data_IF_295584100845
#
_entry.id   IF_295584100845
#
_cell.length_a   1.000
_cell.length_b   1.000
_cell.length_c   1.000
_cell.angle_alpha   90.00
_cell.angle_beta   90.00
_cell.angle_gamma   90.00
#
_symmetry.space_group_name_H-M   'P 1'
#
loop_
_entity.id
_entity.type
_entity.pdbx_description
1 polymer ?
#
# COMPACT_ATOMS: atom_id res chain seq x y z
N UNK A 1 -36.03 23.11 10.67
CA UNK A 1 -34.44 24.09 11.20
C UNK A 1 -33.96 24.47 10.02
N UNK A 2 -33.11 25.44 10.12
CA UNK A 2 -32.36 25.89 8.49
C UNK A 2 -31.24 25.61 8.65
N UNK A 3 -30.72 24.70 7.66
CA UNK A 3 -29.65 24.19 7.24
C UNK A 3 -28.74 25.33 7.04
N UNK A 4 -28.16 25.96 8.29
CA UNK A 4 -26.67 27.20 8.20
C UNK A 4 -25.84 26.70 7.01
N UNK A 5 -25.36 27.44 5.94
CA UNK A 5 -24.83 26.77 5.49
C UNK A 5 -23.33 27.21 5.81
N UNK A 6 -22.79 26.76 6.46
CA UNK A 6 -21.37 26.90 7.51
C UNK A 6 -20.76 26.44 6.62
N UNK A 7 -20.03 27.44 5.72
CA UNK A 7 -18.83 28.39 5.11
C UNK A 7 -17.09 27.98 6.12
N UNK A 8 -16.40 27.77 5.34
CA UNK A 8 -15.29 27.89 6.14
C UNK A 8 -14.56 28.97 6.52
N UNK A 9 -14.24 29.49 7.70
CA UNK A 9 -13.59 30.64 8.25
C UNK A 9 -12.33 31.12 7.09
N UNK A 10 -12.03 32.31 6.53
CA UNK A 10 -11.36 32.50 5.93
C UNK A 10 -9.50 31.82 6.00
N UNK A 11 -9.21 31.75 7.20
CA UNK A 11 -8.81 31.51 7.62
C UNK A 11 -8.02 29.88 7.14
N UNK A 12 -8.92 29.13 7.37
CA UNK A 12 -8.97 27.44 6.88
C UNK A 12 -9.38 27.40 5.89
N UNK A 13 -10.22 28.36 5.16
CA UNK A 13 -10.31 28.43 3.22
C UNK A 13 -9.00 28.55 2.99
N UNK A 14 -8.00 29.43 3.40
CA UNK A 14 -6.57 29.74 2.92
C UNK A 14 -5.80 28.76 3.21
N UNK A 15 -5.85 28.04 3.94
CA UNK A 15 -5.08 26.82 4.52
C UNK A 15 -5.78 25.42 3.50
N UNK A 16 -6.97 25.30 3.82
CA UNK A 16 -7.37 23.71 2.38
C UNK A 16 -7.12 24.13 1.54
N UNK A 17 -6.60 25.81 0.51
CA UNK A 17 -6.74 25.56 -0.77
C UNK A 17 -5.16 25.69 -0.72
N UNK A 18 -3.95 25.86 -0.13
CA UNK A 18 -2.65 24.93 0.35
C UNK A 18 -1.83 23.85 0.26
N UNK A 19 -3.04 22.96 1.30
CA UNK A 19 -3.04 22.04 1.26
C UNK A 19 -3.76 21.11 -0.30
N UNK A 20 -4.77 21.43 -0.73
CA UNK A 20 -5.20 20.80 -2.09
C UNK A 20 -3.85 20.63 -2.99
N UNK A 21 -3.61 21.69 -3.28
CA UNK A 21 -1.98 22.52 -4.10
C UNK A 21 -0.92 21.22 -3.52
N UNK A 22 -0.95 21.21 -2.39
CA UNK A 22 0.59 20.46 -2.14
C UNK A 22 0.28 18.98 -1.53
N UNK A 23 -0.88 18.41 -1.44
CA UNK A 23 -1.12 17.21 -1.74
C UNK A 23 -1.25 16.35 -3.22
N UNK A 24 -1.57 17.26 -4.60
CA UNK A 24 -1.64 17.20 -5.63
C UNK A 24 -0.21 16.86 -6.08
N UNK A 25 1.11 18.01 -5.50
CA UNK A 25 1.79 18.03 -5.51
C UNK A 25 3.17 16.54 -5.54
N UNK A 26 2.32 15.49 -4.49
CA UNK A 26 3.23 14.57 -3.96
C UNK A 26 2.38 13.18 -4.41
N UNK A 27 1.53 13.01 -5.50
CA UNK A 27 1.36 11.86 -6.70
C UNK A 27 2.72 11.08 -6.58
N UNK A 28 2.29 9.69 -6.77
CA UNK A 28 3.21 8.51 -6.63
C UNK A 28 4.13 8.68 -5.27
N UNK A 29 4.46 9.41 -4.64
CA UNK A 29 4.95 8.89 -3.10
C UNK A 29 4.23 9.16 -2.14
N UNK A 30 2.76 8.09 -1.54
CA UNK A 30 2.30 8.21 -0.79
C UNK A 30 2.86 8.49 1.24
N UNK A 31 3.62 8.09 1.36
CA UNK A 31 4.20 8.24 2.75
C UNK A 31 4.36 9.71 2.98
N UNK A 32 5.25 10.72 1.57
CA UNK A 32 4.96 11.89 1.51
C UNK A 32 3.64 12.64 1.65
N UNK A 33 2.98 12.19 0.63
CA UNK A 33 1.30 12.18 0.85
C UNK A 33 0.36 12.08 2.08
N UNK A 34 0.69 11.21 3.10
CA UNK A 34 0.26 11.27 4.03
C UNK A 34 0.99 12.15 5.58
N UNK A 35 2.29 12.41 5.29
CA UNK A 35 3.07 13.52 5.99
C UNK A 35 2.74 14.66 5.79
N UNK A 36 2.35 15.02 4.37
CA UNK A 36 1.88 16.33 3.86
C UNK A 36 0.68 16.64 4.61
N UNK A 37 -0.23 15.65 4.37
CA UNK A 37 -2.09 15.45 5.38
C UNK A 37 -1.64 15.83 6.25
N UNK A 38 -1.13 15.22 7.08
CA UNK A 38 -0.83 15.25 8.75
C UNK A 38 -0.45 16.79 8.81
N UNK A 39 0.56 17.48 8.07
CA UNK A 39 0.93 18.88 8.35
C UNK A 39 -0.15 19.78 8.02
N UNK A 40 -0.28 19.54 7.05
CA UNK A 40 -1.74 20.49 6.47
C UNK A 40 -2.63 20.54 7.90
N UNK A 41 -3.22 19.41 8.27
CA UNK A 41 -3.97 19.15 9.63
C UNK A 41 -3.22 20.29 10.49
N UNK A 42 -2.41 19.89 10.72
CA UNK A 42 -1.53 20.50 11.82
C UNK A 42 -1.09 21.86 11.84
N UNK A 43 -1.15 22.58 10.86
CA UNK A 43 -1.64 24.00 10.70
C UNK A 43 -2.85 24.59 10.84
N UNK A 44 -3.82 23.75 10.85
CA UNK A 44 -5.30 24.37 10.61
C UNK A 44 -6.13 23.67 12.02
N UNK A 45 -5.55 22.50 12.87
CA UNK A 45 -6.40 22.28 14.12
C UNK A 45 -5.33 22.37 15.11
N UNK A 46 -3.84 21.51 14.94
CA UNK A 46 -2.83 20.95 15.73
C UNK A 46 -2.98 19.53 15.76
N UNK A 47 -2.45 18.58 15.54
CA UNK A 47 -2.03 17.11 15.66
C UNK A 47 -0.95 16.54 16.24
N UNK A 48 -1.07 15.83 17.31
CA UNK A 48 -0.23 15.41 18.46
C UNK A 48 0.04 14.13 18.01
N UNK A 49 -1.32 13.26 17.04
CA UNK A 49 -1.00 11.99 16.21
C UNK A 49 -1.77 11.63 15.56
N UNK A 50 -1.12 11.15 14.38
CA UNK A 50 -1.93 10.65 13.65
C UNK A 50 -1.91 9.64 12.89
N UNK A 51 -2.61 8.88 12.00
CA UNK A 51 -3.16 7.65 11.20
C UNK A 51 -3.93 7.49 10.13
N UNK A 52 -3.50 7.12 9.08
CA UNK A 52 -4.13 6.64 8.22
C UNK A 52 -4.28 4.74 8.39
N UNK A 53 -5.36 4.44 8.03
CA UNK A 53 -5.49 2.60 7.89
C UNK A 53 -6.85 2.51 6.57
N UNK A 54 -6.49 1.43 5.80
CA UNK A 54 -7.67 0.84 4.76
C UNK A 54 -7.47 -0.47 5.48
N UNK A 55 -9.13 -0.88 5.03
CA UNK A 55 -9.88 -2.10 5.40
C UNK A 55 -9.31 -3.23 4.49
N UNK A 56 -8.90 -4.30 4.78
CA UNK A 56 -8.52 -5.89 4.02
C UNK A 56 -9.94 -6.70 4.48
N UNK A 57 -9.95 -7.99 3.15
CA UNK A 57 -10.82 -8.70 3.91
C UNK A 57 -10.25 -9.49 5.11
N UNK A 58 -11.48 -10.33 5.99
CA UNK A 58 -10.91 -11.06 7.04
C UNK A 58 -10.80 -10.24 8.05
N UNK A 59 -11.82 -9.29 8.43
CA UNK A 59 -12.03 -7.52 9.25
C UNK A 59 -10.48 -7.49 9.78
N UNK A 60 -9.06 -7.14 8.91
CA UNK A 60 -8.02 -7.06 9.05
C UNK A 60 -8.03 -5.12 8.71
N UNK A 61 -6.99 -4.53 9.02
CA UNK A 61 -7.05 -2.98 8.83
C UNK A 61 -5.24 -2.93 8.66
N UNK A 62 -4.84 -2.49 7.99
CA UNK A 62 -3.38 -1.93 7.32
C UNK A 62 -3.31 -0.50 7.47
N UNK A 63 -2.06 0.13 8.11
CA UNK A 63 -2.02 1.52 8.53
C UNK A 63 -0.42 1.49 8.13
N UNK A 64 -0.75 2.38 6.89
CA UNK A 64 0.37 2.55 5.97
C UNK A 64 1.18 3.52 6.47
N UNK A 65 0.55 4.38 7.44
CA UNK A 65 1.05 6.13 7.53
C UNK A 65 0.46 6.01 9.35
N UNK A 66 1.48 6.53 10.32
CA UNK A 66 1.21 6.67 11.76
C UNK A 66 2.37 7.64 12.04
N UNK A 67 2.20 8.32 12.83
CA UNK A 67 2.73 9.68 13.09
C UNK A 67 2.39 10.18 15.37
N UNK A 68 2.94 9.93 15.55
CA UNK A 68 3.05 10.17 17.23
C UNK A 68 4.30 11.82 17.34
N UNK A 69 3.72 13.19 17.70
CA UNK A 69 4.73 13.92 17.99
C UNK A 69 5.56 13.37 19.86
N UNK A 70 5.19 12.59 20.52
CA UNK A 70 6.11 12.24 21.64
C UNK A 70 7.28 11.22 21.25
N UNK A 71 6.96 10.45 20.28
CA UNK A 71 7.96 9.84 20.01
C UNK A 71 9.18 9.95 19.59
N UNK A 72 10.39 10.79 20.23
CA UNK A 72 11.08 11.56 19.14
C UNK A 72 12.00 10.96 18.46
N UNK A 73 12.28 9.84 18.25
CA UNK A 73 12.74 9.35 16.95
C UNK A 73 11.51 7.82 16.26
N UNK A 74 10.74 8.48 15.40
CA UNK A 74 9.87 7.45 14.74
C UNK A 74 10.40 6.21 14.10
N UNK A 75 10.15 5.35 14.83
CA UNK A 75 10.76 3.89 14.37
C UNK A 75 9.56 4.13 13.18
N UNK A 76 10.44 3.68 12.18
CA UNK A 76 9.08 3.28 10.87
C UNK A 76 8.70 2.30 11.32
N UNK A 77 8.04 2.14 11.69
CA UNK A 77 6.75 0.91 11.86
C UNK A 77 6.07 0.44 10.59
N UNK A 78 7.08 -0.54 10.21
CA UNK A 78 6.01 -1.42 8.71
C UNK A 78 4.76 -1.32 8.79
N UNK A 79 4.11 -1.26 7.68
CA UNK A 79 2.75 -1.28 7.89
C UNK A 79 2.36 -3.02 8.42
N UNK A 80 1.93 -2.91 9.29
CA UNK A 80 1.25 -4.12 10.06
C UNK A 80 -0.01 -4.12 9.62
N UNK A 81 -0.35 -5.35 9.39
CA UNK A 81 -1.45 -5.95 9.43
C UNK A 81 -2.97 -6.21 10.84
N UNK A 82 -3.05 -5.40 11.53
CA UNK A 82 -3.99 -5.59 12.44
C UNK A 82 -5.48 -6.37 12.02
N UNK A 83 -5.95 -7.26 12.86
CA UNK A 83 -7.20 -7.45 13.18
C UNK A 83 -7.83 -6.60 14.16
N UNK A 84 -9.30 -5.70 13.91
CA UNK A 84 -9.73 -5.18 14.46
C UNK A 84 -11.58 -5.96 14.76
N UNK A 85 -11.62 -5.43 15.97
CA UNK A 85 -12.95 -6.22 17.27
C UNK A 85 -14.04 -5.71 16.55
N UNK A 86 -14.62 -6.41 16.90
CA UNK A 86 -16.72 -5.70 16.59
C UNK A 86 -17.22 -4.43 17.26
N UNK A 87 -16.32 -4.07 18.34
CA UNK A 87 -16.64 -3.21 18.90
C UNK A 87 -15.65 -1.73 19.21
N UNK A 88 -14.52 -2.02 18.15
CA UNK A 88 -13.59 -0.98 18.67
C UNK A 88 -13.87 0.36 17.43
N UNK A 89 -12.96 1.39 17.01
CA UNK A 89 -13.34 2.99 16.20
C UNK A 89 -13.53 2.03 14.80
N UNK A 90 -12.93 1.38 14.43
CA UNK A 90 -12.73 0.81 12.85
C UNK A 90 -13.96 0.01 12.49
N UNK A 91 -14.36 -0.72 13.40
CA UNK A 91 -15.25 -1.15 13.18
C UNK A 91 -16.87 -0.55 12.95
N UNK A 92 -16.80 -0.03 14.19
CA UNK A 92 -17.95 1.75 14.15
C UNK A 92 -17.75 2.39 13.14
N UNK A 93 -16.69 2.76 12.06
CA UNK A 93 -16.62 3.98 11.08
C UNK A 93 -16.96 3.23 10.07
N UNK A 94 -16.81 1.46 9.84
CA UNK A 94 -17.04 1.14 8.86
C UNK A 94 -18.78 0.44 8.80
N UNK A 95 -19.21 0.69 10.14
CA UNK A 95 -21.02 0.43 10.18
C UNK A 95 -21.60 1.85 9.67
N UNK A 96 -21.18 2.67 10.91
CA UNK A 96 -21.77 3.68 10.89
C UNK A 96 -21.62 4.71 9.53
N UNK A 97 -20.16 5.16 8.61
CA UNK A 97 -19.79 5.65 7.63
C UNK A 97 -19.91 7.09 7.68
N UNK A 98 -19.95 7.33 9.07
CA UNK A 98 -19.42 8.94 9.15
C UNK A 98 -18.33 9.39 10.05
N UNK A 99 -18.01 10.43 10.36
CA UNK A 99 -17.16 10.83 11.38
C UNK A 99 -17.69 10.62 12.95
N UNK A 100 -16.28 10.46 13.27
CA UNK A 100 -16.44 10.06 14.71
C UNK A 100 -15.97 11.36 15.48
N UNK A 101 -16.06 11.76 16.96
CA UNK A 101 -15.21 12.62 17.05
C UNK A 101 -15.45 12.13 19.27
N UNK A 102 -13.93 12.48 19.42
CA UNK A 102 -13.92 12.31 21.06
C UNK A 102 -15.65 12.81 21.68
N UNK A 103 -15.63 13.99 21.76
CA UNK A 103 -16.99 14.36 22.39
C UNK A 103 -18.15 13.32 22.36
N UNK A 104 -18.24 12.29 20.98
CA UNK A 104 -19.78 11.92 21.30
C UNK A 104 -19.81 10.74 22.07
N UNK A 105 -19.05 10.36 22.87
CA UNK A 105 -18.85 9.13 23.92
C UNK A 105 -17.39 9.57 25.13
N UNK A 106 -16.49 10.67 25.41
CA UNK A 106 -15.69 11.00 25.84
C UNK A 106 -14.64 10.16 25.33
N UNK A 107 -14.62 9.90 24.00
CA UNK A 107 -12.79 8.75 23.99
C UNK A 107 -13.44 7.34 24.05
N UNK A 108 -14.27 6.41 24.98
CA UNK A 108 -14.86 5.72 25.17
C UNK A 108 -14.44 4.84 23.78
N UNK A 109 -14.73 4.86 22.40
CA UNK A 109 -14.16 3.71 21.35
C UNK A 109 -13.09 4.21 21.09
N UNK A 110 -12.38 5.33 21.44
CA UNK A 110 -11.06 5.60 20.92
C UNK A 110 -10.20 4.54 21.86
N UNK A 111 -10.31 4.91 22.87
CA UNK A 111 -9.72 3.74 24.12
C UNK A 111 -9.70 2.62 24.43
N UNK A 112 -10.85 2.13 23.80
CA UNK A 112 -11.37 0.25 23.40
C UNK A 112 -10.33 0.11 21.74
N UNK A 113 -9.81 0.51 20.92
CA UNK A 113 -8.82 0.44 20.28
C UNK A 113 -7.46 0.28 20.84
N UNK A 114 -6.53 -0.96 19.62
CA UNK A 114 -4.75 -0.68 20.09
C UNK A 114 -4.60 0.59 20.64
N UNK A 115 -3.99 0.70 21.06
CA UNK A 115 -3.18 1.98 21.72
C UNK A 115 -1.56 1.99 20.57
N UNK A 116 -1.35 3.13 20.23
CA UNK A 116 -0.48 3.40 19.28
C UNK A 116 0.22 4.37 19.84
N UNK A 117 1.59 4.80 19.43
CA UNK A 117 2.23 5.85 20.55
C UNK A 117 2.93 6.08 21.27
N UNK A 118 2.57 6.90 22.02
CA UNK A 118 2.97 7.31 23.68
C UNK A 118 1.71 6.34 24.75
N UNK A 119 1.92 5.48 25.32
CA UNK A 119 0.89 4.95 26.46
C UNK A 119 1.01 5.26 27.25
N UNK A 120 1.74 6.39 28.02
CA UNK A 120 1.57 7.16 28.80
C UNK A 120 0.84 8.02 29.01
N UNK A 121 0.43 8.71 27.24
CA UNK A 121 -0.43 9.85 27.59
C UNK A 121 -1.46 9.27 26.28
N UNK A 122 -2.36 9.45 27.69
CA UNK A 122 -4.15 9.44 26.18
C UNK A 122 -4.23 10.26 25.49
N UNK A 123 -4.82 10.55 24.42
CA UNK A 123 -5.06 11.17 23.66
C UNK A 123 -6.87 11.85 24.49
N UNK A 124 -6.64 13.22 24.60
CA UNK A 124 -7.51 14.21 25.64
C UNK A 124 -8.52 14.78 24.43
N UNK A 125 -8.69 14.62 22.71
CA UNK A 125 -9.27 15.18 21.85
C UNK A 125 -9.13 14.35 20.69
N UNK A 126 -10.13 13.39 19.73
CA UNK A 126 -10.11 12.78 18.09
C UNK A 126 -10.95 13.13 17.36
N UNK A 127 -10.50 12.71 15.91
CA UNK A 127 -11.34 12.96 15.15
C UNK A 127 -10.97 12.13 14.05
N UNK A 128 -11.93 11.20 14.08
CA UNK A 128 -11.57 10.15 12.87
C UNK A 128 -12.75 10.55 12.06
N UNK A 129 -12.58 9.90 10.73
CA UNK A 129 -12.99 9.67 9.43
C UNK A 129 -13.22 8.67 8.90
N UNK A 130 -14.20 8.31 7.82
CA UNK A 130 -14.02 7.32 6.73
C UNK A 130 -13.30 8.12 5.64
N UNK A 131 -13.19 6.66 5.04
CA UNK A 131 -12.18 7.31 3.96
C UNK A 131 -13.15 6.50 2.70
N UNK A 132 -13.95 7.09 1.67
CA UNK A 132 -14.43 6.56 0.42
C UNK A 132 -13.90 6.65 -0.92
N UNK A 133 -13.97 5.90 -1.55
CA UNK A 133 -13.60 4.93 -2.68
C UNK A 133 -14.82 5.20 -3.84
N UNK A 134 -14.91 5.98 -4.70
CA UNK A 134 -16.40 5.64 -5.80
C UNK A 134 -15.57 4.82 -6.78
N UNK A 135 -15.84 3.49 -7.12
CA UNK A 135 -15.74 2.80 -8.22
C UNK A 135 -16.54 2.18 -8.71
N UNK A 136 -17.83 2.20 -8.83
CA UNK A 136 -19.23 2.02 -9.00
C UNK A 136 -20.43 2.81 -9.14
N UNK A 137 -19.76 4.44 -8.85
CA UNK A 137 -20.97 5.37 -8.90
C UNK A 137 -21.51 5.18 -7.10
N UNK A 138 -21.35 4.01 -6.28
CA UNK A 138 -21.74 3.93 -5.05
C UNK A 138 -20.39 4.13 -4.14
N UNK A 139 -19.94 5.38 -3.09
CA UNK A 139 -19.01 5.43 -2.18
C UNK A 139 -19.15 4.01 -1.12
N UNK A 140 -18.30 3.79 -0.83
CA UNK A 140 -17.48 2.50 -0.32
C UNK A 140 -16.44 2.93 0.45
N UNK A 141 -16.43 2.85 1.90
CA UNK A 141 -15.92 2.91 3.07
C UNK A 141 -14.78 1.79 2.76
N UNK A 142 -13.26 2.66 2.40
CA UNK A 142 -12.40 1.32 1.76
C UNK A 142 -11.49 1.36 3.09
N UNK A 143 -11.18 2.75 3.92
CA UNK A 143 -10.29 3.19 5.56
C UNK A 143 -10.87 3.92 6.27
N UNK A 144 -9.92 4.21 6.79
CA UNK A 144 -10.20 5.39 7.65
C UNK A 144 -8.44 6.47 8.34
N UNK A 145 -9.23 7.48 8.53
CA UNK A 145 -8.02 8.48 8.92
C UNK A 145 -8.52 8.92 10.26
N UNK A 146 -6.98 9.54 11.26
CA UNK A 146 -7.40 10.04 12.62
C UNK A 146 -6.18 10.83 12.74
N UNK A 147 -6.79 12.08 13.04
CA UNK A 147 -6.40 13.53 14.11
C UNK A 147 -6.73 13.17 15.77
N UNK A 148 -5.36 13.24 16.53
CA UNK A 148 -5.45 13.40 18.15
C UNK A 148 -4.49 14.45 18.70
N UNK A 149 -4.83 14.84 19.57
CA UNK A 149 -4.35 15.60 20.49
C UNK A 149 -4.73 15.11 22.11
N UNK A 150 -3.49 16.07 22.69
CA UNK A 150 -3.28 15.50 24.32
C UNK A 150 -3.59 16.75 24.84
N UNK A 151 -4.75 17.83 24.09
CA UNK A 151 -5.47 18.99 23.98
C UNK A 151 -6.95 18.78 24.39
N UNK A 152 -7.52 18.56 25.73
CA UNK A 152 -9.04 18.89 25.67
C UNK A 152 -9.62 19.89 24.71
N UNK A 153 -11.00 19.19 24.06
CA UNK A 153 -12.03 19.92 23.34
C UNK A 153 -10.88 20.81 22.59
N UNK A 154 -9.67 20.44 21.63
CA UNK A 154 -9.15 21.03 20.69
C UNK A 154 -9.94 21.19 19.12
N UNK A 155 -10.58 20.32 19.42
CA UNK A 155 -11.54 20.35 17.60
C UNK A 155 -12.84 20.54 17.79
N UNK A 156 -13.27 21.59 16.56
CA UNK A 156 -14.40 21.78 16.94
C UNK A 156 -14.89 21.17 14.99
N UNK A 157 -16.31 21.58 14.70
CA UNK A 157 -17.18 20.76 13.76
C UNK A 157 -16.54 21.81 12.19
N UNK A 158 -15.89 22.72 12.63
CA UNK A 158 -15.47 22.96 11.25
C UNK A 158 -13.73 22.51 10.78
N UNK A 159 -13.32 21.35 12.09
CA UNK A 159 -12.24 20.79 11.69
C UNK A 159 -12.50 19.20 11.49
N UNK A 160 -13.69 19.20 11.98
CA UNK A 160 -14.10 17.98 11.26
C UNK A 160 -14.10 17.91 9.60
N UNK A 161 -15.01 19.14 9.17
CA UNK A 161 -15.76 19.25 8.21
C UNK A 161 -14.20 19.86 7.02
N UNK A 162 -13.35 20.39 7.31
CA UNK A 162 -11.40 20.60 7.04
C UNK A 162 -10.82 19.58 6.32
N UNK A 163 -11.16 17.88 7.89
CA UNK A 163 -10.24 17.00 7.77
C UNK A 163 -10.71 16.03 6.58
N UNK A 164 -12.33 15.95 6.38
CA UNK A 164 -13.06 15.39 5.68
C UNK A 164 -12.89 16.10 4.11
N UNK A 165 -12.58 17.25 4.27
CA UNK A 165 -12.46 17.79 2.65
C UNK A 165 -10.84 17.58 2.68
N UNK A 166 -10.04 17.51 3.36
CA UNK A 166 -8.30 16.91 2.24
C UNK A 166 -8.56 15.67 2.33
N UNK A 167 -9.60 14.72 3.48
CA UNK A 167 -9.43 13.55 2.64
C UNK A 167 -10.14 13.47 1.49
N UNK A 168 -10.91 13.84 1.09
CA UNK A 168 -11.30 13.86 -0.39
C UNK A 168 -10.55 14.17 -1.52
N UNK A 169 -9.78 15.48 -1.18
CA UNK A 169 -7.60 15.70 -1.96
C UNK A 169 -7.14 14.59 -1.58
N UNK A 170 -6.63 13.82 -1.03
CA UNK A 170 -6.19 12.47 -0.91
C UNK A 170 -6.45 11.15 -1.20
N UNK A 171 -7.75 11.14 -1.31
CA UNK A 171 -8.50 9.88 -1.98
C UNK A 171 -8.43 10.29 -3.44
N UNK A 172 -8.77 11.82 -4.26
CA UNK A 172 -8.71 12.01 -5.41
C UNK A 172 -7.15 12.24 -6.27
N UNK A 173 -6.08 11.89 -5.46
CA UNK A 173 -4.84 11.50 -5.89
C UNK A 173 -4.73 10.12 -6.12
N UNK A 174 -5.13 9.82 -4.72
CA UNK A 174 -4.82 8.20 -4.66
C UNK A 174 -5.46 7.47 -5.95
N UNK A 175 -7.08 8.02 -6.00
CA UNK A 175 -7.59 7.33 -7.41
C UNK A 175 -7.11 7.58 -8.88
N UNK A 176 -6.85 8.39 -8.47
CA UNK A 176 -5.67 8.91 -9.91
C UNK A 176 -4.51 8.23 -10.63
N UNK A 177 -3.72 8.17 -9.48
CA UNK A 177 -2.61 7.04 -9.49
C UNK A 177 -2.96 6.09 -9.83
N UNK A 178 -3.87 5.03 -9.08
CA UNK A 178 -4.51 4.23 -9.76
C UNK A 178 -5.06 3.76 -11.05
N UNK A 179 -5.94 5.19 -11.60
CA UNK A 179 -5.92 5.37 -13.32
C UNK A 179 -4.75 5.20 -14.05
N UNK A 180 -3.93 6.12 -13.29
CA UNK A 180 -2.47 6.19 -14.49
C UNK A 180 -1.64 4.62 -14.44
N UNK A 181 -2.32 4.12 -13.42
CA UNK A 181 -1.63 2.99 -13.45
C UNK A 181 -1.99 1.59 -14.56
N UNK A 182 -3.13 1.50 -14.03
CA UNK A 182 -4.38 0.91 -15.08
C UNK A 182 -4.23 1.25 -16.71
N UNK A 183 -4.24 2.76 -16.72
CA UNK A 183 -3.82 3.40 -17.96
C UNK A 183 -2.48 2.61 -18.55
N UNK A 184 -1.26 2.97 -18.28
CA UNK A 184 0.23 2.57 -18.39
C UNK A 184 -0.01 1.23 -18.81
N UNK A 185 -0.96 0.09 -17.78
CA UNK A 185 -0.90 -1.30 -18.56
C UNK A 185 -1.54 -1.73 -19.48
N UNK A 186 -2.26 -0.46 -19.79
CA UNK A 186 -3.31 -0.72 -21.08
C UNK A 186 -2.24 -0.38 -22.23
N UNK A 187 -1.88 0.27 -22.05
CA UNK A 187 -1.18 1.09 -22.93
C UNK A 187 0.31 0.19 -23.66
N UNK A 188 0.48 -0.50 -22.50
CA UNK A 188 2.18 -1.65 -22.17
C UNK A 188 1.19 -2.82 -23.32
N UNK A 189 0.19 -2.29 -23.90
CA UNK A 189 -0.24 -3.89 -25.19
C UNK A 189 1.02 -4.81 -25.46
N UNK A 190 1.03 -6.03 -24.60
CA UNK A 190 1.73 -6.90 -25.60
C UNK A 190 0.51 -7.77 -26.40
N UNK A 191 0.81 -7.72 -27.61
CA UNK A 191 0.36 -8.65 -28.97
C UNK A 191 -0.14 -9.37 -28.67
N UNK A 192 -1.03 -10.05 -28.35
CA UNK A 192 -2.16 -11.47 -28.30
C UNK A 192 -2.52 -11.73 -26.62
N UNK A 193 -4.04 -11.89 -27.15
CA UNK A 193 -4.99 -12.48 -26.01
C UNK A 193 -4.05 -13.46 -24.81
N UNK A 194 -4.71 -12.52 -23.49
CA UNK A 194 -5.10 -13.79 -22.31
C UNK A 194 -4.91 -12.90 -20.77
N UNK A 195 -6.64 -13.38 -20.58
CA UNK A 195 -6.88 -12.49 -19.12
C UNK A 195 -6.22 -12.96 -17.93
N UNK A 196 -4.90 -12.30 -17.81
CA UNK A 196 -4.19 -12.16 -16.71
C UNK A 196 -4.74 -11.69 -15.21
N UNK A 197 -4.48 -12.61 -14.25
CA UNK A 197 -4.41 -12.47 -12.91
C UNK A 197 -3.37 -11.60 -12.31
N UNK A 198 -4.58 -10.24 -12.05
CA UNK A 198 -4.53 -8.75 -11.67
C UNK A 198 -3.44 -8.62 -10.22
N UNK A 199 -2.34 -9.84 -9.96
CA UNK A 199 -1.32 -9.19 -9.48
C UNK A 199 -0.53 -9.21 -9.70
N UNK A 200 0.66 -8.31 -9.08
CA UNK A 200 1.81 -7.99 -9.16
C UNK A 200 2.63 -9.26 -9.08
N UNK A 201 3.69 -9.69 -10.04
CA UNK A 201 4.40 -10.48 -9.61
C UNK A 201 5.15 -10.37 -8.83
N UNK A 202 5.82 -11.39 -7.86
CA UNK A 202 6.85 -11.26 -6.99
C UNK A 202 8.44 -11.03 -7.41
N UNK A 203 8.50 -10.83 -8.93
CA UNK A 203 10.00 -10.26 -9.36
C UNK A 203 9.45 -8.14 -9.67
N UNK A 204 8.30 -8.26 -10.14
CA UNK A 204 8.05 -6.85 -10.12
C UNK A 204 7.77 -6.06 -8.49
N UNK A 205 7.13 -6.40 -7.49
CA UNK A 205 7.25 -6.11 -6.34
C UNK A 205 9.00 -5.61 -5.88
N UNK A 206 9.43 -6.98 -6.05
CA UNK A 206 11.09 -6.90 -5.80
C UNK A 206 11.52 -5.88 -6.57
N UNK A 207 11.15 -5.39 -7.81
CA UNK A 207 11.72 -4.71 -8.63
C UNK A 207 11.86 -3.23 -8.35
N UNK A 208 10.76 -3.06 -8.05
CA UNK A 208 9.39 -1.77 -7.14
C UNK A 208 10.77 -1.52 -5.77
N UNK A 209 10.90 -2.42 -4.84
CA UNK A 209 11.46 -2.36 -3.64
C UNK A 209 12.29 -2.09 -3.73
N UNK A 210 13.36 -2.43 -4.66
CA UNK A 210 14.97 -2.02 -5.37
C UNK A 210 14.50 -0.90 -5.90
N UNK A 211 14.29 -0.13 -6.77
CA UNK A 211 14.06 0.75 -7.01
C UNK A 211 14.40 2.19 -6.00
N UNK A 212 13.07 2.02 -5.23
CA UNK A 212 12.72 2.74 -3.72
C UNK A 212 13.92 2.90 -2.83
N UNK A 213 14.50 1.79 -2.30
CA UNK A 213 16.00 1.39 -1.73
C UNK A 213 17.07 2.30 -2.11
N UNK A 214 17.50 1.89 -3.78
CA UNK A 214 18.06 2.75 -4.37
C UNK A 214 17.89 3.91 -4.79
N UNK A 215 16.65 4.70 -4.28
CA UNK A 215 16.16 6.17 -4.19
C UNK A 215 16.84 6.73 -2.76
N UNK A 216 16.05 6.04 -1.97
CA UNK A 216 16.71 6.39 -0.45
C UNK A 216 18.36 6.65 -0.24
N UNK A 217 18.59 5.28 -0.87
CA UNK A 217 20.35 5.81 -0.31
C UNK A 217 20.79 6.65 -1.02
N UNK A 218 20.02 7.11 -2.24
CA UNK A 218 21.00 8.44 -2.73
C UNK A 218 20.71 9.22 -2.11
N UNK A 219 19.71 9.73 -1.92
CA UNK A 219 19.15 10.47 -0.80
C UNK A 219 19.97 10.62 0.70
N UNK A 220 20.02 9.96 1.12
CA UNK A 220 20.94 9.51 2.67
C UNK A 220 22.21 9.83 2.11
N UNK A 221 22.81 9.36 1.05
CA UNK A 221 24.44 10.12 0.64
C UNK A 221 24.43 11.86 0.78
N UNK A 222 23.58 12.18 -0.05
CA UNK A 222 23.12 13.65 0.10
C UNK A 222 23.15 14.28 1.17
N UNK A 223 22.35 13.47 1.69
CA UNK A 223 22.17 13.80 3.84
C UNK A 223 23.45 14.14 4.31
N UNK A 224 23.94 12.90 4.09
CA UNK A 224 25.16 12.73 4.69
C UNK A 224 26.48 13.80 4.50
N UNK A 225 26.32 14.12 2.93
CA UNK A 225 27.23 14.93 3.03
C UNK A 225 27.09 16.67 3.57
N UNK A 226 25.93 16.86 3.32
CA UNK A 226 24.84 18.07 4.04
C UNK A 226 25.17 18.06 5.86
N UNK A 227 25.58 17.35 6.37
CA UNK A 227 25.62 17.21 8.03
C UNK A 227 26.95 18.28 8.23
N UNK A 228 26.64 19.32 8.57
CA UNK A 228 27.54 20.08 9.12
C UNK A 228 28.60 19.64 9.95
N UNK A 229 29.81 19.82 9.56
CA UNK A 229 30.73 19.72 10.59
C UNK A 229 31.00 19.70 12.08
N UNK A 230 30.90 19.17 12.94
CA UNK A 230 30.70 19.24 14.57
C UNK A 230 29.49 18.13 15.04
N UNK A 231 28.48 18.29 14.45
CA UNK A 231 27.09 17.50 14.59
C UNK A 231 27.19 15.72 14.46
N UNK A 232 28.08 15.79 15.66
CA UNK A 232 28.52 13.82 15.14
C UNK A 232 27.07 13.35 16.08
N UNK A 233 25.93 13.65 16.37
CA UNK A 233 24.64 12.82 16.73
C UNK A 233 24.00 12.30 15.43
N UNK A 234 24.09 14.01 14.77
CA UNK A 234 23.29 13.85 13.51
C UNK A 234 23.91 13.05 11.87
N UNK A 235 25.58 13.08 11.98
CA UNK A 235 26.43 12.67 10.93
C UNK A 235 25.58 10.72 11.85
N UNK A 236 25.90 10.49 13.04
CA UNK A 236 26.02 8.68 13.19
C UNK A 236 24.54 8.74 12.81
N UNK A 237 23.18 9.51 13.18
CA UNK A 237 21.85 8.98 12.60
C UNK A 237 22.03 8.88 10.88
N UNK A 238 22.20 9.40 10.51
CA UNK A 238 22.19 9.74 8.78
C UNK A 238 23.35 8.22 8.43
N UNK A 239 24.67 7.84 9.25
CA UNK A 239 25.24 6.97 8.78
C UNK A 239 24.76 5.24 9.33
N UNK A 240 23.52 5.26 10.43
CA UNK A 240 22.90 4.22 10.68
C UNK A 240 21.31 3.79 9.78
N UNK A 241 21.16 4.92 9.29
CA UNK A 241 19.94 4.91 8.17
C UNK A 241 20.87 4.49 7.01
N UNK A 242 21.83 5.12 6.31
CA UNK A 242 22.57 4.65 5.10
C UNK A 242 22.75 2.53 5.17
N UNK A 243 23.11 2.24 6.62
CA UNK A 243 23.44 1.29 7.10
C UNK A 243 22.10 0.12 6.71
N UNK A 244 21.01 1.00 7.07
CA UNK A 244 20.10 -0.01 7.21
C UNK A 244 19.17 0.11 5.85
N UNK A 245 19.59 0.73 5.06
CA UNK A 245 19.07 1.43 4.00
C UNK A 245 19.98 -0.04 2.56
N UNK A 246 21.43 -0.29 3.14
CA UNK A 246 22.52 -1.10 2.61
C UNK A 246 22.03 -2.88 2.44
N UNK A 247 21.15 -2.67 3.89
CA UNK A 247 20.81 -4.08 4.14
C UNK A 247 19.59 -4.98 3.95
N UNK A 248 18.50 -3.90 3.84
CA UNK A 248 17.26 -3.84 2.68
C UNK A 248 17.72 -4.16 1.87
N UNK A 249 18.95 -3.18 1.05
CA UNK A 249 19.01 -3.73 -0.64
C UNK A 249 19.59 -5.18 -0.82
N UNK A 250 20.94 -5.63 0.13
CA UNK A 250 21.21 -6.98 0.63
C UNK A 250 19.97 -8.04 0.58
N UNK A 251 19.21 -8.06 1.52
CA UNK A 251 18.40 -8.64 1.61
C UNK A 251 17.20 -8.77 0.53
N UNK A 252 16.93 -8.14 -0.02
CA UNK A 252 16.05 -8.11 -1.72
C UNK A 252 16.87 -8.88 -2.31
N UNK A 253 17.94 -8.52 -2.86
CA UNK A 253 18.91 -9.38 -3.52
C UNK A 253 19.23 -10.92 -3.39
N UNK A 254 18.94 -11.40 -1.78
CA UNK A 254 18.76 -12.19 -1.72
C UNK A 254 17.94 -13.15 -2.02
N UNK A 255 16.41 -12.19 -1.66
CA UNK A 255 15.10 -13.27 -2.14
C UNK A 255 14.94 -13.34 -3.36
N UNK A 256 15.65 -12.12 -4.26
CA UNK A 256 15.83 -12.32 -5.98
C UNK A 256 16.65 -13.43 -6.43
N UNK A 257 17.65 -13.72 -5.80
CA UNK A 257 18.58 -14.79 -5.64
C UNK A 257 17.89 -16.22 -5.43
N UNK A 258 17.23 -16.58 -4.90
CA UNK A 258 16.92 -17.43 -4.53
C UNK A 258 15.85 -18.57 -5.50
N UNK A 259 16.43 -19.56 -5.96
CA UNK A 259 15.93 -20.31 -6.92
C UNK A 259 14.27 -20.43 -6.72
N UNK A 260 13.52 -21.01 -5.91
CA UNK A 260 12.11 -20.77 -5.60
C UNK A 260 11.50 -19.91 -5.91
N UNK A 261 11.43 -18.22 -5.25
CA UNK A 261 11.38 -17.37 -6.10
C UNK A 261 11.71 -17.24 -8.14
N UNK A 262 12.31 -17.74 -8.17
CA UNK A 262 12.65 -17.40 -9.44
C UNK A 262 11.65 -18.43 -10.31
N UNK A 263 11.90 -19.63 -9.55
CA UNK A 263 10.68 -20.95 -10.33
C UNK A 263 9.36 -20.40 -10.07
N UNK A 264 8.86 -19.28 -9.05
CA UNK A 264 7.27 -19.36 -9.04
C UNK A 264 6.91 -18.16 -9.86
N UNK A 265 7.78 -17.06 -10.39
CA UNK A 265 7.56 -16.51 -11.20
C UNK A 265 7.75 -17.25 -12.82
N UNK A 266 8.53 -18.20 -13.01
CA UNK A 266 8.59 -18.47 -14.66
C UNK A 266 7.04 -19.54 -14.10
N UNK A 267 6.60 -19.53 -13.04
CA UNK A 267 4.89 -20.36 -13.03
C UNK A 267 4.19 -19.47 -13.11
N UNK A 268 4.12 -18.56 -12.92
CA UNK A 268 3.06 -16.94 -12.87
C UNK A 268 3.45 -16.55 -14.48
N UNK A 269 4.47 -16.81 -15.50
CA UNK A 269 4.21 -16.88 -16.38
C UNK A 269 3.57 -17.24 -17.90
N UNK A 270 3.51 -18.22 -16.96
CA UNK A 270 2.14 -19.50 -17.86
C UNK A 270 0.87 -18.85 -17.64
N UNK A 271 0.07 -18.86 -18.64
CA UNK A 271 -1.47 -18.83 -18.43
C UNK A 271 -2.03 -20.14 -17.71
N UNK A 272 -3.14 -20.12 -17.27
CA UNK A 272 -3.54 -21.28 -16.42
C UNK A 272 -3.99 -22.50 -17.69
N UNK A 273 -4.25 -22.45 -18.59
CA UNK A 273 -3.99 -23.39 -19.86
C UNK A 273 -2.33 -23.75 -19.82
N UNK A 274 -1.69 -22.83 -20.00
CA UNK A 274 -0.02 -23.43 -20.15
C UNK A 274 0.35 -23.83 -18.97
N UNK A 275 0.17 -23.75 -17.69
CA UNK A 275 0.38 -23.82 -17.12
C UNK A 275 -0.48 -26.05 -16.07
N UNK A 276 -1.43 -26.20 -16.64
CA UNK A 276 -2.33 -27.46 -16.91
C UNK A 276 -1.22 -27.98 -17.35
N UNK A 277 -0.90 -27.90 -18.51
CA UNK A 277 -0.39 -28.80 -19.72
C UNK A 277 1.23 -28.69 -19.10
N UNK A 278 2.14 -27.84 -19.00
CA UNK A 278 2.97 -28.10 -18.06
C UNK A 278 2.89 -29.07 -16.86
N UNK A 279 2.01 -29.28 -16.18
CA UNK A 279 2.23 -29.60 -15.08
C UNK A 279 1.99 -31.14 -15.47
N UNK A 280 1.07 -31.51 -16.97
CA UNK A 280 0.80 -32.66 -17.55
C UNK A 280 2.26 -33.47 -17.97
N UNK A 281 3.17 -32.64 -18.70
CA UNK A 281 4.06 -32.66 -18.97
C UNK A 281 5.13 -33.65 -17.97
N UNK A 282 5.31 -32.57 -16.68
CA UNK A 282 5.93 -32.37 -15.89
C UNK A 282 6.30 -33.95 -15.45
N UNK A 283 4.90 -33.95 -14.59
CA UNK A 283 4.04 -35.00 -13.68
C UNK A 283 3.89 -36.63 -14.19
N UNK A 284 3.46 -36.88 -15.70
CA UNK A 284 3.12 -37.78 -16.37
C UNK A 284 3.80 -38.31 -17.50
N UNK A 285 4.67 -37.23 -18.15
CA UNK A 285 5.55 -37.75 -19.10
C UNK A 285 4.58 -37.47 -20.47
N UNK A 286 3.27 -37.52 -20.32
CA UNK A 286 1.80 -37.58 -21.06
C UNK A 286 2.70 -37.01 -22.76
N UNK A 287 2.51 -37.81 -23.99
CA UNK A 287 2.53 -37.25 -24.82
C UNK A 287 1.46 -36.15 -25.37
N UNK A 288 1.46 -35.41 -26.34
CA UNK A 288 0.95 -34.33 -26.89
C UNK A 288 -0.61 -34.86 -27.43
N UNK A 289 -0.88 -36.15 -27.96
CA UNK A 289 -2.04 -36.97 -28.37
C UNK A 289 -3.08 -37.10 -26.88
N UNK A 290 -1.90 -37.67 -25.85
CA UNK A 290 -2.46 -38.20 -24.60
C UNK A 290 -3.27 -36.56 -23.34
N UNK A 291 -2.31 -35.62 -23.50
CA UNK A 291 -2.57 -34.43 -23.07
C UNK A 291 -3.73 -33.59 -24.01
N UNK A 292 -3.98 -33.93 -25.34
CA UNK A 292 -5.29 -33.28 -26.04
C UNK A 292 -6.14 -34.03 -25.87
N UNK A 293 -6.19 -35.52 -25.78
CA UNK A 293 -7.48 -36.40 -25.28
C UNK A 293 -7.91 -35.77 -23.99
N UNK A 294 -7.22 -35.73 -23.02
CA UNK A 294 -7.55 -35.26 -21.72
C UNK A 294 -7.65 -33.97 -21.40
N UNK A 295 -7.60 -32.53 -22.18
CA UNK A 295 -7.98 -31.31 -21.99
C UNK A 295 -9.00 -30.66 -23.33
N UNK A 296 -9.72 -32.13 -23.98
CA UNK A 296 -10.65 -31.69 -24.84
C UNK A 296 -9.93 -30.93 -25.99
N UNK A 297 -8.97 -30.77 -26.46
CA UNK A 297 -8.44 -30.08 -27.96
C UNK A 297 -7.99 -30.71 -28.63
N UNK A 298 -7.17 -30.49 -29.98
CA UNK A 298 -6.43 -31.51 -30.82
C UNK A 298 -5.33 -30.78 -30.78
N UNK A 299 -4.29 -31.89 -30.83
CA UNK A 299 -2.85 -32.27 -30.68
C UNK A 299 -2.11 -31.25 -31.79
N UNK A 300 -2.55 -30.08 -32.69
CA UNK A 300 -1.76 -28.98 -33.13
C UNK A 300 -2.05 -28.12 -32.25
N UNK A 301 -2.96 -27.86 -31.37
CA UNK A 301 -3.24 -27.02 -30.23
C UNK A 301 -2.39 -26.85 -29.20
N UNK A 302 -1.97 -28.32 -29.10
CA UNK A 302 -1.18 -28.83 -27.45
C UNK A 302 0.28 -28.12 -28.11
N UNK A 303 0.62 -28.69 -29.47
CA UNK A 303 1.81 -28.27 -30.06
C UNK A 303 2.03 -26.52 -30.39
N UNK A 304 1.23 -25.82 -30.25
CA UNK A 304 1.46 -24.28 -30.16
C UNK A 304 1.25 -24.34 -28.75
N UNK A 305 0.49 -24.91 -27.66
CA UNK A 305 0.68 -24.30 -26.27
C UNK A 305 2.18 -24.49 -25.90
N UNK A 306 2.79 -26.18 -26.29
CA UNK A 306 3.94 -26.47 -25.43
C UNK A 306 5.36 -25.38 -26.28
N UNK A 307 5.01 -25.62 -27.38
CA UNK A 307 5.99 -23.98 -27.80
C UNK A 307 6.19 -22.46 -27.22
N UNK A 308 4.74 -22.50 -26.73
CA UNK A 308 4.86 -20.94 -25.41
C UNK A 308 5.36 -21.12 -24.46
N UNK A 309 4.84 -22.58 -23.87
CA UNK A 309 5.45 -22.93 -22.65
C UNK A 309 7.30 -23.08 -22.68
N UNK A 310 7.48 -23.98 -23.55
CA UNK A 310 8.86 -23.59 -23.61
C UNK A 310 9.68 -22.14 -23.68
N UNK A 311 9.01 -21.42 -24.98
CA UNK A 311 10.08 -19.89 -24.82
C UNK A 311 9.71 -19.44 -23.06
N UNK A 312 8.40 -19.47 -22.84
CA UNK A 312 8.71 -18.83 -21.51
C UNK A 312 9.37 -19.44 -20.19
N UNK A 313 9.31 -20.39 -19.99
CA UNK A 313 10.18 -21.26 -19.18
C UNK A 313 11.79 -21.03 -19.81
N UNK A 314 12.37 -20.74 -21.06
CA UNK A 314 13.66 -20.55 -21.21
C UNK A 314 14.32 -21.94 -21.37
N UNK A 315 13.25 -22.59 -21.55
CA UNK A 315 14.02 -23.79 -22.34
C UNK A 315 13.63 -24.42 -23.75
N UNK A 316 14.80 -25.15 -24.29
CA UNK A 316 14.73 -25.77 -25.41
C UNK A 316 13.92 -27.14 -25.79
N UNK A 317 13.83 -27.94 -24.63
CA UNK A 317 13.08 -29.28 -24.91
C UNK A 317 12.40 -29.67 -23.88
N UNK A 318 11.16 -30.48 -24.36
CA UNK A 318 10.40 -30.99 -23.78
C UNK A 318 10.53 -31.56 -22.20
N UNK A 319 11.91 -31.82 -22.29
CA UNK A 319 12.74 -32.50 -20.93
C UNK A 319 12.50 -31.58 -20.12
N UNK A 320 13.15 -30.54 -20.32
CA UNK A 320 13.68 -28.97 -19.69
C UNK A 320 12.59 -28.50 -18.72
N UNK A 321 10.70 -29.27 -19.45
CA UNK A 321 9.65 -28.55 -18.66
C UNK A 321 9.73 -29.46 -17.01
N UNK A 322 10.11 -30.20 -17.38
CA UNK A 322 10.05 -31.21 -15.75
C UNK A 322 10.99 -31.02 -15.27
N UNK A 323 12.38 -30.31 -15.36
CA UNK A 323 13.52 -30.23 -14.77
C UNK A 323 13.36 -28.65 -14.23
N UNK A 324 12.54 -27.85 -14.62
CA UNK A 324 12.22 -26.40 -14.31
C UNK A 324 11.25 -26.91 -13.43
N UNK A 325 10.41 -27.52 -13.50
CA UNK A 325 9.24 -27.74 -12.23
C UNK A 325 9.36 -28.76 -10.92
N UNK A 326 10.30 -29.42 -11.30
CA UNK A 326 10.84 -30.40 -10.04
C UNK A 326 10.27 -30.16 -8.68
N UNK A 327 10.78 -28.26 -8.17
CA UNK A 327 10.34 -28.15 -7.19
C UNK A 327 8.95 -27.48 -6.57
N UNK A 328 8.01 -28.06 -7.46
CA UNK A 328 6.50 -28.02 -7.21
C UNK A 328 6.40 -29.22 -6.91
N UNK A 329 6.93 -30.42 -7.22
CA UNK A 329 6.52 -31.95 -6.65
C UNK A 329 6.39 -32.04 -5.62
N UNK A 330 7.72 -31.66 -5.23
CA UNK A 330 7.84 -31.77 -3.59
C UNK A 330 7.26 -31.00 -2.68
#
# INVERSE_FOLDING_TARGET
MPRSSHGFSPAVAASLSQADRGLRARMGNHHALFDYWRYAMSVICGVDAFYVGFYREGRKIVYPYTFDDTIAFKRYIPPEVFGYGPKGQAAWILEHRRPYTFAMDTGLLLHRGVSFGDEERVSADAITIPLFETRTGVPQVIGLASIQTYKSNAYTDEHVRAFEWTARSVMTVLAREREDDLNRRELAVPVDGGAENDQPSVAEVVQDVSELLAGLHARICVLEEAVPIGERGLARLVAELRQQCEQGQTKTMDIISRPSVHAENLLNSLSSKEREIAFLIARGGMTNKEIAARVFVTESTIKGHVSRILRKLGVEQRSGIAARLEHFFD
#
